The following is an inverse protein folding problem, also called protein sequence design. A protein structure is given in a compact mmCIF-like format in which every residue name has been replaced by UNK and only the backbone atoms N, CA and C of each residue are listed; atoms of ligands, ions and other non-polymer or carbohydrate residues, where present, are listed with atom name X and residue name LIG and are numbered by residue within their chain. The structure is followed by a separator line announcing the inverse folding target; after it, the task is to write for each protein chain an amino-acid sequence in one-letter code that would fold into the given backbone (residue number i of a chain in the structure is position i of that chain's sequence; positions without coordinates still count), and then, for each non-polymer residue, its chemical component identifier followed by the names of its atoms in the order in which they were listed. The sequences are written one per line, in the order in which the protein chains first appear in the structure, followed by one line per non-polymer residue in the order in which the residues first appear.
data_IF_589187801710
#
_entry.id   IF_589187801710
#
_cell.length_a   1.000
_cell.length_b   1.000
_cell.length_c   1.000
_cell.angle_alpha   90.00
_cell.angle_beta   90.00
_cell.angle_gamma   90.00
#
_symmetry.space_group_name_H-M   'P 1'
#
loop_
_entity.id
_entity.type
_entity.pdbx_description
1 polymer ?
#
# COMPACT_ATOMS: atom_id res chain seq x y z
N UNK A 1 8.48 -9.19 10.55
CA UNK A 1 7.26 -9.45 9.97
C UNK A 1 6.05 -9.33 10.48
N UNK A 2 5.82 -9.64 11.68
CA UNK A 2 4.60 -9.74 12.70
C UNK A 2 4.65 -8.30 12.54
N UNK A 3 5.47 -7.41 12.90
CA UNK A 3 5.18 -6.00 12.71
C UNK A 3 4.46 -5.27 11.91
N UNK A 4 4.98 -5.93 10.56
CA UNK A 4 4.41 -5.04 9.10
C UNK A 4 2.92 -5.58 9.03
N UNK A 5 2.12 -6.92 9.53
CA UNK A 5 1.17 -6.78 9.27
C UNK A 5 0.11 -5.94 10.31
N UNK A 6 0.58 -5.98 11.27
CA UNK A 6 -0.33 -5.26 12.33
C UNK A 6 -0.01 -3.51 12.10
N UNK A 7 0.53 -3.05 11.08
CA UNK A 7 0.78 -1.54 10.59
C UNK A 7 -0.15 -1.51 9.21
N UNK A 8 -0.43 -2.56 8.57
CA UNK A 8 -1.59 -2.28 7.21
C UNK A 8 -2.68 -3.34 7.49
N UNK A 9 -3.52 -2.35 6.97
CA UNK A 9 -5.05 -2.21 6.74
C UNK A 9 -5.41 -3.24 5.27
N UNK A 10 -7.00 -3.87 5.77
CA UNK A 10 -7.65 -3.83 4.59
C UNK A 10 -8.44 -2.37 4.54
N UNK A 11 -8.92 -1.83 3.73
CA UNK A 11 -9.52 -0.69 3.42
C UNK A 11 -10.93 -1.24 2.46
N UNK A 12 -11.68 -0.96 3.20
CA UNK A 12 -12.85 -0.97 2.42
C UNK A 12 -13.85 0.77 2.40
N UNK A 13 -14.18 0.57 0.84
CA UNK A 13 -14.50 2.29 0.58
C UNK A 13 -15.83 1.96 -0.74
N UNK A 14 -17.05 2.43 0.36
CA UNK A 14 -17.97 1.68 -1.06
C UNK A 14 -17.63 0.31 -1.36
N UNK A 15 -17.53 0.32 -2.45
CA UNK A 15 -17.29 -1.20 -3.32
C UNK A 15 -16.20 -1.38 -3.64
N UNK A 16 -15.29 0.15 -3.35
CA UNK A 16 -13.61 -0.50 -3.47
C UNK A 16 -13.02 -1.03 -2.25
N UNK A 17 -12.54 -2.19 -2.31
CA UNK A 17 -11.12 -2.30 -1.87
C UNK A 17 -9.78 -2.20 -2.01
N UNK A 18 -9.02 -1.49 -0.91
CA UNK A 18 -7.95 -1.17 -1.28
C UNK A 18 -7.24 -1.95 -0.01
N UNK A 19 -5.42 -1.33 0.29
CA UNK A 19 -4.77 -1.85 1.45
C UNK A 19 -3.97 -0.28 1.71
N UNK A 20 -4.11 0.20 3.08
CA UNK A 20 -4.07 1.25 3.83
C UNK A 20 -2.38 0.81 4.62
N UNK A 21 -1.72 1.45 4.79
CA UNK A 21 -0.49 1.36 6.08
C UNK A 21 -0.44 2.57 7.18
N UNK A 22 -0.36 2.23 8.18
CA UNK A 22 -0.12 3.29 9.20
C UNK A 22 1.55 4.06 9.42
N UNK A 23 1.34 5.10 8.96
CA UNK A 23 2.62 6.22 9.28
C UNK A 23 2.51 6.75 10.22
N UNK A 24 1.52 6.66 11.40
CA UNK A 24 1.61 7.45 12.94
C UNK A 24 0.35 6.14 13.31
N UNK A 25 0.18 6.62 14.61
CA UNK A 25 -1.10 6.05 15.65
C UNK A 25 -2.38 6.22 15.05
N UNK A 26 -2.56 7.21 14.63
CA UNK A 26 -3.93 7.74 14.19
C UNK A 26 -4.01 8.67 12.28
N UNK A 27 -2.51 7.98 11.86
CA UNK A 27 -2.79 8.70 10.50
C UNK A 27 -2.32 7.07 9.41
N UNK A 28 -3.03 7.07 8.17
CA UNK A 28 -2.37 6.15 7.86
C UNK A 28 -2.48 6.84 6.05
N UNK A 29 -1.62 5.81 5.21
CA UNK A 29 -1.91 6.39 3.31
C UNK A 29 -2.27 4.98 2.83
N UNK A 30 -2.84 5.48 2.00
CA UNK A 30 -3.72 4.88 0.90
C UNK A 30 -3.69 5.43 -0.45
N UNK A 31 -3.83 4.60 -1.74
CA UNK A 31 -3.66 5.21 -2.74
C UNK A 31 -5.21 6.20 -3.20
N UNK A 32 -5.34 7.03 -3.48
CA UNK A 32 -6.38 7.91 -3.66
C UNK A 32 -7.51 7.20 -4.51
N UNK A 33 -7.25 6.67 -5.58
CA UNK A 33 -8.33 6.06 -6.29
C UNK A 33 -8.76 4.96 -4.98
N UNK A 34 -8.51 4.21 -4.23
CA UNK A 34 -9.65 3.36 -2.93
C UNK A 34 -10.31 4.16 -2.29
N UNK A 35 -9.94 5.56 -2.18
CA UNK A 35 -11.00 6.16 -1.33
C UNK A 35 -11.94 7.23 -2.27
N UNK A 36 -11.96 6.66 -4.08
CA UNK A 36 -12.64 8.06 -4.48
C UNK A 36 -13.86 7.62 -4.29
N UNK A 37 -14.49 6.54 -4.11
CA UNK A 37 -16.12 6.52 -3.52
C UNK A 37 -16.66 7.31 -1.98
N UNK A 38 -15.59 7.82 -1.49
CA UNK A 38 -15.38 8.88 -0.43
C UNK A 38 -15.31 10.39 -0.22
N UNK A 39 -14.53 10.54 -1.71
CA UNK A 39 -14.75 11.72 -2.64
C UNK A 39 -15.68 11.99 -3.19
N UNK A 40 -16.27 11.63 -3.92
CA UNK A 40 -17.19 11.68 -4.86
C UNK A 40 -19.13 11.81 -4.11
N UNK A 41 -18.44 10.63 -3.17
CA UNK A 41 -20.10 10.40 -2.78
C UNK A 41 -20.07 10.11 -1.18
N UNK A 42 -19.39 10.57 -0.56
CA UNK A 42 -19.19 10.61 0.96
C UNK A 42 -19.29 9.50 1.59
N UNK A 43 -18.68 8.16 1.23
CA UNK A 43 -18.88 6.89 1.54
C UNK A 43 -17.98 6.94 2.60
N UNK A 44 -17.96 6.09 3.94
CA UNK A 44 -17.41 5.94 5.14
C UNK A 44 -16.42 5.05 4.91
N UNK A 45 -14.77 5.06 5.06
CA UNK A 45 -13.77 4.67 4.96
C UNK A 45 -13.43 3.40 6.52
N UNK A 46 -13.40 2.42 6.21
CA UNK A 46 -13.34 1.21 6.95
C UNK A 46 -11.97 1.03 6.74
N UNK A 47 -11.04 1.05 7.91
CA UNK A 47 -9.77 -0.07 8.00
C UNK A 47 -9.63 -0.95 8.79
N UNK A 48 -9.52 -2.13 8.70
CA UNK A 48 -9.38 -2.97 9.13
C UNK A 48 -8.07 -3.82 9.38
N UNK A 49 -7.55 -3.71 10.80
CA UNK A 49 -6.45 -4.49 11.14
C UNK A 49 -6.47 -5.86 11.87
N UNK A 50 -5.84 -6.23 10.96
CA UNK A 50 -5.56 -7.85 12.00
C UNK A 50 -4.77 -7.67 13.06
N UNK A 51 -4.82 -7.57 14.14
CA UNK A 51 -3.96 -7.84 15.38
C UNK A 51 -3.58 -9.32 15.62
N UNK A 52 -1.85 -9.07 15.74
CA UNK A 52 -1.10 -9.94 15.94
C UNK A 52 -1.18 -10.50 17.33
N UNK A 53 -1.45 -9.77 18.58
CA UNK A 53 -1.38 -10.36 19.72
C UNK A 53 -2.51 -10.94 20.28
N UNK A 54 -3.50 -11.72 19.42
CA UNK A 54 -4.52 -12.85 19.39
C UNK A 54 -5.83 -11.97 19.85
N UNK A 55 -5.73 -11.01 19.64
CA UNK A 55 -7.43 -10.13 19.74
C UNK A 55 -8.12 -10.20 18.45
N UNK A 56 -8.92 -9.98 18.21
CA UNK A 56 -10.14 -9.92 16.85
C UNK A 56 -9.58 -9.09 16.43
N UNK A 57 -9.75 -8.86 14.98
CA UNK A 57 -9.41 -8.13 13.94
C UNK A 57 -9.99 -6.17 14.74
N UNK A 58 -9.50 -5.38 14.35
CA UNK A 58 -9.35 -3.92 15.05
C UNK A 58 -10.08 -3.55 13.63
N UNK A 59 -11.11 -2.78 13.84
CA UNK A 59 -12.27 -2.08 13.05
C UNK A 59 -11.72 -0.19 13.09
N UNK A 60 -11.50 0.21 12.29
CA UNK A 60 -11.21 1.80 12.42
C UNK A 60 -12.44 2.12 11.26
N UNK A 61 -12.68 3.65 11.81
CA UNK A 61 -13.56 4.82 10.36
C UNK A 61 -12.23 5.64 10.34
N UNK A 62 -11.95 6.19 9.06
CA UNK A 62 -11.07 6.87 8.74
C UNK A 62 -11.89 8.12 7.94
N UNK A 63 -11.48 9.51 7.74
CA UNK A 63 -11.77 10.86 7.36
C UNK A 63 -10.64 10.84 6.29
N UNK A 64 -10.68 11.24 4.82
CA UNK A 64 -9.53 11.66 4.43
C UNK A 64 -9.18 12.70 5.04
N UNK A 65 -7.76 13.42 5.54
CA UNK A 65 -7.29 14.57 5.87
C UNK A 65 -6.21 15.15 4.89
N UNK A 66 -6.08 14.56 3.46
CA UNK A 66 -5.78 15.66 2.45
C UNK A 66 -5.28 14.58 1.34
N UNK A 67 -6.03 15.11 -0.34
CA UNK A 67 -5.47 14.25 -1.13
C UNK A 67 -5.34 15.66 -2.13
N UNK A 68 -4.71 14.69 -2.72
CA UNK A 68 -4.22 16.26 -3.89
C UNK A 68 -4.36 15.46 -5.54
N UNK A 69 -5.08 16.23 -6.57
CA UNK A 69 -5.24 16.03 -7.50
C UNK A 69 -4.13 15.39 -8.60
N UNK A 70 -2.68 16.19 -8.21
CA UNK A 70 -1.54 16.09 -8.45
C UNK A 70 -0.71 14.68 -8.58
N UNK A 71 -0.98 13.94 -7.19
CA UNK A 71 -0.55 12.93 -6.42
C UNK A 71 -1.69 12.31 -6.36
N UNK A 72 -1.21 10.53 -6.54
CA UNK A 72 -2.23 10.09 -6.48
C UNK A 72 -2.52 9.45 -5.00
N UNK A 73 -1.56 10.15 -3.89
CA UNK A 73 -1.94 9.17 -2.56
C UNK A 73 -2.91 9.69 -1.68
N UNK A 74 -3.78 9.52 -0.90
CA UNK A 74 -4.41 10.05 0.17
C UNK A 74 -3.95 9.88 1.99
N UNK A 75 -3.69 10.86 2.45
CA UNK A 75 -3.81 10.99 4.07
C UNK A 75 -5.31 10.53 4.43
N UNK A 76 -4.91 9.99 5.22
CA UNK A 76 -6.07 9.58 6.03
C UNK A 76 -6.04 9.30 7.56
N UNK A 77 -6.95 10.24 8.52
CA UNK A 77 -7.02 10.17 9.52
C UNK A 77 -8.05 9.03 10.19
N UNK A 78 -7.35 8.61 11.23
CA UNK A 78 -7.79 7.40 11.77
C UNK A 78 -8.95 8.01 13.26
N UNK A 79 -10.14 8.10 13.43
CA UNK A 79 -11.31 8.30 14.18
C UNK A 79 -10.18 7.99 15.51
N UNK A 80 -10.03 6.69 15.92
CA UNK A 80 -9.32 6.22 17.17
C UNK A 80 -8.01 5.83 17.28
N UNK A 81 -7.14 6.72 17.42
CA UNK A 81 -5.91 6.41 17.65
C UNK A 81 -5.87 4.51 17.66
N UNK A 82 -4.63 3.80 17.06
CA UNK A 82 -4.54 2.44 17.48
C UNK A 82 -3.05 2.46 18.69
N UNK A 83 -3.43 2.37 19.95
CA UNK A 83 -2.35 2.18 20.51
C UNK A 83 -1.30 1.03 20.42
N UNK A 84 0.05 0.55 21.13
CA UNK A 84 0.56 -0.62 21.04
C UNK A 84 0.79 -1.12 19.73
N UNK A 85 0.80 -0.18 18.79
CA UNK A 85 1.24 -0.52 17.45
C UNK A 85 2.59 0.49 16.88
N UNK A 86 3.76 0.19 16.35
CA UNK A 86 4.76 0.58 15.50
C UNK A 86 4.55 0.83 14.44
N UNK A 87 4.41 2.28 13.45
CA UNK A 87 4.23 2.52 12.80
C UNK A 87 5.86 1.87 11.58
N UNK A 88 5.99 1.46 10.78
CA UNK A 88 6.87 1.77 9.68
C UNK A 88 7.41 3.13 9.42
N UNK A 89 8.89 3.28 9.53
CA UNK A 89 9.36 4.21 9.05
C UNK A 89 9.20 4.45 7.38
N UNK A 90 8.75 5.93 7.23
CA UNK A 90 9.00 6.16 5.70
C UNK A 90 10.81 6.38 5.50
N UNK A 91 11.88 5.83 4.57
CA UNK A 91 12.62 5.91 4.70
C UNK A 91 13.05 6.28 3.19
N UNK A 92 14.17 7.26 3.36
CA UNK A 92 14.83 7.53 1.72
C UNK A 92 16.23 6.85 1.86
N UNK A 93 16.26 5.90 0.91
CA UNK A 93 17.59 4.92 0.51
C UNK A 93 18.28 5.49 -0.69
N UNK A 94 18.64 6.66 -0.49
CA UNK A 94 19.40 7.34 -1.91
C UNK A 94 20.43 6.77 -2.23
N UNK A 95 20.62 6.56 -3.47
CA UNK A 95 21.81 5.39 -4.20
C UNK A 95 21.65 4.15 -3.53
N UNK A 96 21.34 3.54 -2.62
CA UNK A 96 20.69 1.96 -2.12
C UNK A 96 19.79 1.11 -3.47
N UNK A 97 19.30 1.89 -4.00
CA UNK A 97 18.14 0.88 -4.82
C UNK A 97 18.48 0.70 -6.14
N UNK A 98 18.61 0.00 -6.78
CA UNK A 98 19.75 -0.60 -7.84
C UNK A 98 18.31 -1.31 -8.59
N UNK A 99 18.13 -1.93 -9.76
CA UNK A 99 17.54 -2.61 -10.59
C UNK A 99 18.19 -3.80 -10.23
N UNK A 100 17.08 -5.42 -9.76
CA UNK A 100 17.08 -6.33 -9.05
C UNK A 100 17.26 -6.65 -7.59
N UNK A 101 17.22 -4.95 -6.93
CA UNK A 101 16.78 -5.14 -5.30
C UNK A 101 15.52 -5.67 -5.04
N UNK A 102 16.05 -6.48 -4.06
CA UNK A 102 14.60 -7.20 -3.40
C UNK A 102 13.76 -6.42 -2.51
N UNK A 103 12.26 -6.17 -2.39
CA UNK A 103 11.62 -5.26 -1.78
C UNK A 103 10.38 -6.27 -1.60
N UNK A 104 9.69 -6.46 -0.05
CA UNK A 104 8.45 -6.92 0.15
C UNK A 104 7.57 -5.67 0.20
N UNK A 105 6.65 -6.41 -0.21
CA UNK A 105 5.16 -5.87 0.09
C UNK A 105 4.56 -6.81 1.32
N UNK A 106 3.22 -6.19 1.82
CA UNK A 106 2.03 -6.48 2.63
C UNK A 106 1.02 -5.79 1.99
N UNK A 107 -0.42 -6.53 2.01
CA UNK A 107 -1.62 -5.99 1.38
C UNK A 107 -2.85 -7.35 1.48
N UNK A 108 -3.84 -6.25 0.90
CA UNK A 108 -5.18 -7.72 1.15
C UNK A 108 -5.83 -7.95 -0.63
N UNK A 109 -4.90 -8.34 -1.22
CA UNK A 109 -5.97 -8.98 -2.60
C UNK A 109 -7.03 -9.64 -2.32
N UNK A 110 -8.10 -9.27 -3.45
CA UNK A 110 -9.46 -10.05 -3.24
C UNK A 110 -9.16 -11.01 -3.18
N UNK A 111 -8.54 -11.85 -4.07
CA UNK A 111 -8.85 -13.52 -4.04
C UNK A 111 -8.34 -14.24 -3.16
N UNK A 112 -7.49 -13.37 -1.99
CA UNK A 112 -7.80 -13.83 -1.13
C UNK A 112 -8.59 -13.28 0.36
N UNK A 113 -9.78 -12.70 0.15
CA UNK A 113 -10.50 -12.34 1.36
C UNK A 113 -10.17 -11.36 2.02
N UNK A 114 -10.44 -11.95 3.36
CA UNK A 114 -9.87 -11.54 4.36
C UNK A 114 -8.36 -11.84 4.75
N UNK A 115 -7.48 -12.25 4.05
CA UNK A 115 -6.74 -12.59 4.32
C UNK A 115 -4.93 -12.07 3.82
N UNK A 116 -4.44 -11.17 4.21
CA UNK A 116 -3.77 -10.36 3.79
C UNK A 116 -2.06 -11.04 3.42
N UNK A 117 -1.54 -10.82 2.41
CA UNK A 117 -0.18 -11.02 1.80
C UNK A 117 0.95 -10.52 1.55
N UNK A 118 2.26 -11.23 2.00
CA UNK A 118 3.20 -11.14 1.75
C UNK A 118 3.50 -10.79 -0.03
N UNK A 119 3.83 -10.43 -0.83
CA UNK A 119 4.67 -10.17 -1.95
C UNK A 119 5.87 -10.34 -2.15
N UNK A 120 6.61 -10.81 -2.94
CA UNK A 120 8.22 -10.46 -2.62
C UNK A 120 8.34 -9.88 -4.25
N UNK A 121 8.77 -8.91 -4.41
CA UNK A 121 9.14 -7.77 -5.50
C UNK A 121 10.82 -7.88 -5.61
N UNK A 122 11.00 -7.33 -6.89
CA UNK A 122 12.09 -6.72 -7.24
C UNK A 122 12.07 -5.24 -7.81
N UNK A 123 12.76 -4.34 -7.70
CA UNK A 123 13.16 -3.44 -8.49
C UNK A 123 13.38 -3.35 -9.78
N UNK A 124 12.59 -3.50 -11.01
CA UNK A 124 12.95 -3.74 -12.88
C UNK A 124 13.44 -2.22 -13.02
N UNK A 125 12.99 -0.99 -12.63
CA UNK A 125 13.28 0.46 -13.50
C UNK A 125 13.04 1.30 -12.46
N UNK A 126 13.40 2.48 -12.75
CA UNK A 126 13.00 3.63 -12.52
C UNK A 126 12.66 4.30 -13.49
N UNK A 127 11.17 5.04 -13.70
CA UNK A 127 10.54 6.09 -14.88
C UNK A 127 10.78 7.52 -14.39
N UNK A 128 11.96 7.89 -15.33
CA UNK A 128 12.80 8.97 -14.88
C UNK A 128 11.71 10.48 -15.34
N UNK A 129 10.75 10.05 -15.94
CA UNK A 129 9.51 11.38 -16.50
C UNK A 129 8.51 10.25 -16.50
N UNK A 130 7.40 11.35 -16.20
CA UNK A 130 5.94 11.36 -15.63
C UNK A 130 5.64 10.52 -17.23
N UNK A 131 6.04 9.84 -17.82
CA UNK A 131 5.51 8.62 -18.91
C UNK A 131 4.33 8.39 -18.68
N UNK A 132 4.09 7.72 -17.77
CA UNK A 132 2.15 6.74 -17.25
C UNK A 132 2.36 6.47 -16.18
N UNK A 133 1.07 6.79 -16.08
CA UNK A 133 0.28 6.71 -14.50
C UNK A 133 1.24 7.06 -13.32
N UNK A 134 1.73 8.40 -13.21
CA UNK A 134 2.36 8.76 -11.86
C UNK A 134 3.37 7.57 -10.79
N UNK A 135 3.87 7.05 -11.77
CA UNK A 135 4.74 5.89 -10.90
C UNK A 135 5.92 6.31 -11.25
N UNK A 136 6.98 6.00 -10.19
CA UNK A 136 8.44 6.47 -10.32
C UNK A 136 9.04 5.16 -10.06
N UNK A 137 8.36 3.67 -10.62
CA UNK A 137 9.30 2.64 -9.86
C UNK A 137 8.18 1.61 -10.43
N UNK A 138 9.03 0.67 -11.41
CA UNK A 138 8.31 -0.64 -11.60
C UNK A 138 8.75 -1.78 -10.80
N UNK A 139 7.91 -2.47 -10.55
CA UNK A 139 8.12 -3.78 -9.65
C UNK A 139 8.05 -4.93 -10.87
N UNK A 140 8.73 -6.12 -10.66
CA UNK A 140 8.25 -7.42 -10.99
C UNK A 140 8.28 -8.39 -9.71
N UNK A 141 7.34 -9.09 -9.88
CA UNK A 141 7.14 -10.26 -9.02
C UNK A 141 7.61 -11.34 -9.23
N UNK A 142 8.26 -11.86 -7.94
CA UNK A 142 8.64 -13.11 -8.27
C UNK A 142 8.39 -14.45 -8.19
N UNK A 143 9.03 -15.14 -9.12
CA UNK A 143 7.96 -16.35 -9.70
C UNK A 143 7.21 -16.84 -8.48
N UNK A 144 7.65 -17.28 -7.42
CA UNK A 144 6.80 -18.07 -6.57
C UNK A 144 5.84 -17.80 -5.88
N UNK A 145 5.55 -16.46 -5.64
CA UNK A 145 4.34 -15.60 -5.48
C UNK A 145 3.64 -15.03 -6.06
N UNK A 146 3.10 -15.74 -7.50
CA UNK A 146 2.12 -15.50 -8.35
C UNK A 146 0.91 -15.82 -7.72
N UNK A 147 0.34 -14.71 -7.57
CA UNK A 147 -0.99 -14.42 -7.49
C UNK A 147 -1.85 -14.72 -8.90
N UNK A 148 -3.58 -14.79 -9.05
CA UNK A 148 -3.63 -14.61 -10.76
C UNK A 148 -4.75 -13.34 -10.62
N UNK A 149 -4.60 -12.15 -9.43
CA UNK A 149 -5.13 -11.18 -9.47
C UNK A 149 -4.25 -10.35 -7.84
N UNK A 150 -4.12 -9.17 -8.23
CA UNK A 150 -3.06 -8.73 -7.39
C UNK A 150 -4.53 -7.37 -7.29
N UNK A 151 -5.51 -7.23 -7.44
CA UNK A 151 -6.82 -6.31 -7.39
C UNK A 151 -6.36 -6.25 -5.65
N UNK A 152 -7.13 -5.34 -5.03
CA UNK A 152 -6.85 -4.81 -3.23
C UNK A 152 -5.58 -4.34 -3.08
N UNK A 153 -4.28 -4.85 -3.94
CA UNK A 153 -3.18 -4.36 -3.00
C UNK A 153 -2.50 -3.27 -3.01
N UNK A 154 -3.43 -2.25 -4.54
CA UNK A 154 -3.62 -1.04 -4.44
C UNK A 154 -3.23 0.12 -2.60
N UNK A 155 -1.91 0.58 -2.55
CA UNK A 155 -2.25 1.37 -1.16
C UNK A 155 -0.91 0.26 -0.85
N UNK A 156 -0.59 -0.81 -0.77
CA UNK A 156 0.46 -1.40 -0.05
C UNK A 156 1.58 -0.53 0.32
N UNK A 157 2.26 -0.83 1.12
CA UNK A 157 3.97 -0.02 1.54
C UNK A 157 4.63 -1.11 0.25
N UNK A 158 5.57 -0.64 -0.16
CA UNK A 158 6.29 -1.02 -0.60
C UNK A 158 8.31 -0.99 0.46
N UNK A 159 8.54 -2.16 0.81
CA UNK A 159 9.57 -2.34 2.07
C UNK A 159 11.07 -2.95 1.88
N UNK A 160 11.88 -2.03 1.95
CA UNK A 160 13.17 -2.38 1.96
C UNK A 160 14.11 -2.29 3.61
N UNK A 161 14.60 -3.21 3.84
CA UNK A 161 15.08 -3.37 4.92
C UNK A 161 14.66 -2.64 6.42
N UNK A 162 13.21 -3.03 6.67
CA UNK A 162 12.12 -2.40 7.48
C UNK A 162 11.79 -0.86 7.14
N UNK A 163 12.01 -0.27 6.08
CA UNK A 163 11.85 0.70 5.58
C UNK A 163 10.21 0.87 4.61
N UNK A 164 9.46 1.58 4.82
CA UNK A 164 8.76 2.16 3.51
C UNK A 164 9.42 3.18 2.37
N UNK A 165 9.58 2.31 1.21
CA UNK A 165 10.16 3.20 0.08
C UNK A 165 9.24 3.42 -1.01
N UNK A 166 7.85 3.01 -0.93
CA UNK A 166 6.82 3.67 -1.93
C UNK A 166 5.66 3.28 -1.27
N UNK A 167 4.60 3.42 -2.45
CA UNK A 167 3.09 2.98 -1.72
C UNK A 167 2.98 2.13 -3.52
N UNK A 168 2.40 1.04 -3.46
CA UNK A 168 1.76 0.33 -4.37
C UNK A 168 0.93 1.40 -5.04
N UNK A 169 0.66 1.44 -6.82
CA UNK A 169 -0.67 1.65 -7.43
C UNK A 169 -1.83 1.06 -8.24
N UNK A 170 -0.82 0.36 -8.91
CA UNK A 170 -1.68 -0.44 -9.81
C UNK A 170 -1.07 -1.90 -10.44
N UNK A 171 -1.08 -2.74 -10.76
CA UNK A 171 -0.58 -4.23 -11.31
C UNK A 171 -1.12 -3.86 -13.23
N UNK A 172 0.22 -3.42 -13.95
CA UNK A 172 -0.17 -3.60 -15.21
C UNK A 172 -0.69 -5.32 -15.76
N UNK A 173 -1.97 -5.50 -16.31
CA UNK A 173 -2.44 -6.80 -16.91
C UNK A 173 -1.75 -7.05 -18.72
N UNK A 174 -0.49 -7.06 -18.85
CA UNK A 174 0.08 -7.29 -19.88
C UNK A 174 0.24 -9.08 -19.98
N UNK A 175 0.48 -10.16 -20.29
CA UNK A 175 0.19 -11.37 -20.63
C UNK A 175 1.65 -11.59 -19.98
N UNK A 176 2.59 -10.89 -20.12
CA UNK A 176 3.88 -11.64 -21.00
C UNK A 176 4.79 -10.99 -19.49
N UNK A 177 4.29 -10.05 -19.10
CA UNK A 177 5.21 -9.67 -17.95
C UNK A 177 4.16 -9.23 -16.60
N UNK A 178 4.11 -9.80 -15.51
CA UNK A 178 3.69 -9.80 -14.29
C UNK A 178 4.36 -7.96 -13.79
N UNK A 179 4.14 -6.92 -14.15
CA UNK A 179 4.66 -6.03 -13.51
C UNK A 179 3.72 -5.32 -12.84
N UNK A 180 3.59 -4.84 -11.24
CA UNK A 180 3.66 -4.34 -10.36
C UNK A 180 4.28 -2.78 -10.49
N UNK A 181 3.25 -1.50 -10.68
CA UNK A 181 3.95 -0.17 -10.57
C UNK A 181 3.92 0.48 -8.95
N UNK A 182 4.70 0.97 -8.80
CA UNK A 182 5.12 1.94 -6.95
C UNK A 182 5.34 3.24 -7.82
N UNK A 183 4.91 4.09 -6.83
CA UNK A 183 4.92 5.44 -6.29
C UNK A 183 6.39 5.67 -5.00
N UNK A 184 7.54 6.06 -5.58
CA UNK A 184 8.67 6.49 -4.66
C UNK A 184 8.27 7.12 -3.78
N UNK A 185 8.29 7.14 -2.41
CA UNK A 185 8.42 8.23 -1.48
C UNK A 185 9.38 8.43 -1.13
N UNK A 186 10.02 8.73 -1.90
CA UNK A 186 11.45 9.32 -1.97
C UNK A 186 11.97 10.61 -1.54
N UNK A 187 10.93 11.57 -2.35
CA UNK A 187 11.13 13.06 -2.88
C UNK A 187 10.03 14.02 -2.15
N UNK A 188 9.60 13.66 -0.42
CA UNK A 188 8.77 14.16 0.29
C UNK A 188 10.02 15.17 1.58
#
# INVERSE_FOLDING_TARGET
MENIKSTVAKLNCGNTQGTAFLISKNFALTMSHCVQEAIDDNKKIYLSFKNIYGEDEIERIATILEYDNSFPVSILKIDNKIDNINPLEIKCFNNQLTRGTRVLTYGYPKVKGEEGSFVDLSIDDYLHENVENDADITLKISADNRMQNYSGMSGSPVIYKNGIIGILTEQTNELSNFENKAIALLDV
#
